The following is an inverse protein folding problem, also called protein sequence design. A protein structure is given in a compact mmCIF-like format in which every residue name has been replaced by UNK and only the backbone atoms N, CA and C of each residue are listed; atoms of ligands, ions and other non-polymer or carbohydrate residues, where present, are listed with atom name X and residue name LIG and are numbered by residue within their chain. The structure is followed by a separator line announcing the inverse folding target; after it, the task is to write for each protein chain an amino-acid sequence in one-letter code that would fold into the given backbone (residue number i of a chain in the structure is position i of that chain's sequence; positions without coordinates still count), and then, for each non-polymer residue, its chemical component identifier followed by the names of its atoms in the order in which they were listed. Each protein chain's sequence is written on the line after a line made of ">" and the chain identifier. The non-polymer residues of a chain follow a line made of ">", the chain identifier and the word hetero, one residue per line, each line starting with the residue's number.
data_IF_043069848496
#
_entry.id   IF_043069848496
#
_cell.length_a   1.000
_cell.length_b   1.000
_cell.length_c   1.000
_cell.angle_alpha   90.00
_cell.angle_beta   90.00
_cell.angle_gamma   90.00
#
_symmetry.space_group_name_H-M   'P 1'
#
loop_
_entity.id
_entity.type
_entity.pdbx_description
1 polymer ?
#
# COMPACT_ATOMS: atom_id res chain seq x y z
N UNK A 1 -11.53 -14.83 19.50
CA UNK A 1 -11.05 -13.83 19.11
C UNK A 1 -10.17 -13.77 17.21
N UNK A 2 -9.99 -12.87 16.42
CA UNK A 2 -8.91 -13.44 15.30
C UNK A 2 -8.00 -12.73 15.51
N UNK A 3 -6.97 -13.86 15.46
CA UNK A 3 -5.00 -13.04 15.60
C UNK A 3 -5.16 -11.64 14.65
N UNK A 4 -4.06 -10.41 14.92
CA UNK A 4 -3.63 -9.57 14.28
C UNK A 4 -2.23 -10.83 13.31
N UNK A 5 -2.33 -11.48 12.67
CA UNK A 5 -1.03 -11.84 11.87
C UNK A 5 -0.99 -10.31 10.85
N UNK A 6 -0.35 -10.73 9.99
CA UNK A 6 0.03 -9.68 7.94
C UNK A 6 -1.09 -8.72 7.36
N UNK A 7 -1.73 -7.73 7.57
CA UNK A 7 -2.35 -7.14 6.65
C UNK A 7 -2.81 -7.47 5.36
N UNK A 8 -2.87 -8.77 4.94
CA UNK A 8 -3.16 -9.27 3.60
C UNK A 8 -4.84 -9.02 3.59
N UNK A 9 -5.19 -8.48 2.96
CA UNK A 9 -6.75 -8.12 2.38
C UNK A 9 -6.81 -9.34 1.19
N UNK A 10 -7.78 -10.18 1.89
CA UNK A 10 -8.54 -11.35 0.91
C UNK A 10 -9.33 -10.62 0.22
N UNK A 11 -9.79 -10.79 -1.16
CA UNK A 11 -10.76 -9.98 -2.09
C UNK A 11 -10.90 -11.66 -2.40
N UNK A 12 -12.04 -11.87 -2.58
CA UNK A 12 -12.97 -13.01 -3.33
C UNK A 12 -13.46 -13.05 -4.62
N UNK A 13 -12.68 -13.45 -5.85
CA UNK A 13 -13.27 -13.12 -6.98
C UNK A 13 -13.35 -14.49 -7.71
N UNK A 14 -14.58 -14.41 -8.04
CA UNK A 14 -15.44 -15.62 -8.96
C UNK A 14 -15.20 -16.82 -7.53
N UNK A 15 -14.82 -16.79 -7.05
CA UNK A 15 -15.15 -18.00 -5.77
C UNK A 15 -13.75 -17.73 -5.33
N UNK A 16 -13.13 -17.50 -6.25
CA UNK A 16 -11.68 -17.65 -5.63
C UNK A 16 -10.72 -16.78 -4.24
N UNK A 17 -10.20 -17.20 -4.02
CA UNK A 17 -9.37 -16.16 -2.92
C UNK A 17 -8.31 -15.73 -3.60
N UNK A 18 -8.04 -14.02 -3.57
CA UNK A 18 -6.53 -13.35 -3.67
C UNK A 18 -6.16 -12.44 -2.64
N UNK A 19 -5.01 -12.08 -2.73
CA UNK A 19 -4.11 -12.17 -1.73
C UNK A 19 -3.86 -10.34 -2.30
N UNK A 20 -4.25 -9.29 -1.84
CA UNK A 20 -3.64 -7.89 -2.28
C UNK A 20 -2.61 -7.48 -0.29
N UNK A 21 -1.50 -7.04 -1.14
CA UNK A 21 -0.59 -7.07 0.09
C UNK A 21 0.46 -5.27 -0.71
N UNK A 22 0.86 -4.62 0.81
CA UNK A 22 1.11 -2.98 0.34
C UNK A 22 2.53 -3.17 0.74
N UNK A 23 3.26 -2.22 0.44
CA UNK A 23 4.45 -1.90 1.32
C UNK A 23 3.96 -0.22 1.69
N UNK A 24 3.94 0.43 2.66
CA UNK A 24 3.61 1.46 3.40
C UNK A 24 4.81 1.75 4.35
N UNK A 25 4.68 3.62 3.90
CA UNK A 25 5.78 4.20 5.03
C UNK A 25 5.81 4.27 6.24
N UNK A 26 6.87 4.76 6.90
CA UNK A 26 6.23 5.12 8.19
C UNK A 26 5.13 6.83 8.25
N UNK A 27 4.92 7.19 7.44
CA UNK A 27 3.60 8.67 6.86
C UNK A 27 2.86 7.69 6.42
N UNK A 28 2.92 6.63 5.99
CA UNK A 28 0.96 6.31 5.51
C UNK A 28 0.93 6.25 4.14
N UNK A 29 1.97 6.51 2.96
CA UNK A 29 2.31 6.39 1.86
C UNK A 29 2.64 5.13 1.32
N UNK A 30 1.56 4.97 0.26
CA UNK A 30 1.70 3.29 -0.20
C UNK A 30 2.79 3.16 -1.24
N UNK A 31 3.80 2.97 -0.75
CA UNK A 31 4.65 2.58 -1.89
C UNK A 31 4.95 1.47 -2.86
N UNK A 32 4.57 0.70 -2.99
CA UNK A 32 3.56 -0.85 -3.64
C UNK A 32 2.74 -1.13 -3.76
N UNK A 33 2.02 -2.16 -4.31
CA UNK A 33 1.30 -3.23 -4.44
C UNK A 33 0.71 -3.13 -5.10
N UNK A 34 1.05 -5.37 -4.73
CA UNK A 34 0.56 -6.19 -5.55
C UNK A 34 -0.36 -7.24 -5.14
N UNK A 35 -1.27 -7.93 -5.96
CA UNK A 35 -2.85 -8.96 -6.03
C UNK A 35 -1.61 -10.20 -6.37
N UNK A 36 -2.48 -11.18 -5.68
CA UNK A 36 -1.83 -12.55 -6.52
C UNK A 36 -3.03 -13.66 -5.70
N UNK A 37 -2.61 -14.55 -6.74
CA UNK A 37 -3.82 -16.03 -6.34
C UNK A 37 -3.13 -17.39 -5.23
N UNK A 38 -2.18 -16.54 -4.35
CA UNK A 38 -1.70 -17.51 -3.55
C UNK A 38 -1.10 -16.67 -2.34
N UNK A 39 -1.06 -17.31 -1.20
CA UNK A 39 -0.27 -16.79 -0.05
C UNK A 39 0.88 -18.11 0.43
N UNK A 40 1.85 -18.49 0.15
CA UNK A 40 2.67 -19.52 0.71
C UNK A 40 4.16 -18.50 0.44
N UNK A 41 5.01 -19.27 0.59
CA UNK A 41 6.36 -18.40 0.18
C UNK A 41 6.72 -17.79 -0.93
N UNK A 42 6.01 -18.30 -2.33
CA UNK A 42 6.60 -18.41 -3.39
C UNK A 42 5.55 -17.05 -3.79
N UNK A 43 4.63 -16.66 -2.77
CA UNK A 43 3.48 -15.35 -3.22
C UNK A 43 4.08 -14.14 -2.37
N UNK A 44 4.30 -14.83 -1.22
CA UNK A 44 5.15 -13.46 0.15
C UNK A 44 6.44 -13.39 -1.26
N UNK A 45 7.31 -14.20 -1.45
CA UNK A 45 8.33 -13.87 -2.73
C UNK A 45 7.67 -13.29 -3.58
N UNK A 46 6.67 -13.44 -4.14
CA UNK A 46 6.02 -12.77 -5.86
C UNK A 46 6.13 -11.46 -5.32
N UNK A 47 5.73 -11.30 -4.17
CA UNK A 47 5.76 -9.47 -3.69
C UNK A 47 7.37 -8.85 -3.32
N UNK A 48 7.97 -10.41 -2.58
CA UNK A 48 9.05 -10.31 -1.63
C UNK A 48 10.27 -10.85 -1.99
N UNK A 49 10.47 -11.69 -3.71
CA UNK A 49 11.36 -12.68 -4.02
C UNK A 49 12.37 -12.36 -4.62
N UNK A 50 13.52 -13.95 -4.61
CA UNK A 50 14.73 -14.11 -5.03
C UNK A 50 14.91 -13.59 -6.46
N UNK A 51 13.80 -13.26 -7.38
CA UNK A 51 14.36 -12.41 -8.54
C UNK A 51 13.74 -10.76 -8.38
N UNK A 52 12.32 -10.35 -8.30
CA UNK A 52 11.62 -9.57 -8.51
C UNK A 52 11.54 -8.52 -6.78
N UNK A 53 12.59 -8.88 -5.89
CA UNK A 53 12.86 -8.16 -4.57
C UNK A 53 13.93 -7.56 -5.07
N UNK A 54 15.29 -7.99 -5.79
CA UNK A 54 16.39 -7.53 -6.24
C UNK A 54 15.47 -6.14 -7.63
N UNK A 55 14.08 -6.35 -7.90
CA UNK A 55 14.17 -5.48 -9.00
C UNK A 55 12.96 -4.34 -8.10
N UNK A 56 11.89 -5.11 -7.51
CA UNK A 56 10.70 -4.21 -6.50
C UNK A 56 11.10 -3.12 -5.36
N UNK A 57 11.63 -4.18 -4.72
CA UNK A 57 12.69 -3.64 -3.96
C UNK A 57 14.06 -2.69 -4.19
N UNK A 58 14.45 -3.09 -4.95
CA UNK A 58 15.85 -2.09 -5.28
C UNK A 58 15.08 -0.92 -6.22
N UNK A 59 13.78 -1.15 -6.46
CA UNK A 59 12.72 -0.28 -7.32
C UNK A 59 12.47 0.89 -5.87
N UNK A 60 12.36 0.08 -4.66
CA UNK A 60 11.43 0.83 -3.49
C UNK A 60 12.92 2.01 -3.29
N UNK A 61 14.16 1.02 -2.96
CA UNK A 61 15.28 1.35 -2.32
C UNK A 61 16.18 2.91 -3.30
N UNK A 62 16.07 2.65 -4.42
CA UNK A 62 16.42 3.19 -5.23
C UNK A 62 15.70 4.32 -5.63
N UNK A 63 13.95 4.24 -5.04
CA UNK A 63 12.92 6.04 -5.41
C UNK A 63 13.20 6.53 -4.06
N UNK A 64 13.02 5.67 -2.54
CA UNK A 64 12.74 6.02 -1.35
C UNK A 64 13.99 6.17 -0.25
N UNK A 65 15.08 5.63 -0.80
CA UNK A 65 16.03 4.96 0.72
C UNK A 65 16.00 4.02 0.82
N UNK A 66 17.29 3.30 1.82
CA UNK A 66 16.93 2.08 2.93
C UNK A 66 16.47 2.13 3.80
N UNK A 67 15.31 2.33 4.28
CA UNK A 67 14.63 1.78 5.18
C UNK A 67 15.39 1.12 6.82
N UNK A 68 15.11 2.06 7.80
CA UNK A 68 16.28 1.80 8.99
C UNK A 68 15.28 0.37 9.60
N UNK A 69 13.82 0.16 9.55
CA UNK A 69 13.17 -0.30 9.95
C UNK A 69 12.25 -1.29 9.27
N UNK A 70 12.29 -2.30 9.31
CA UNK A 70 11.02 -3.40 8.61
C UNK A 70 9.81 -3.75 9.36
N UNK A 71 8.91 -3.34 9.21
CA UNK A 71 7.39 -3.80 9.82
C UNK A 71 6.85 -4.81 9.39
N UNK A 72 6.77 -6.33 9.98
CA UNK A 72 5.63 -7.08 9.33
C UNK A 72 4.82 -7.71 10.19
N UNK A 73 3.91 -8.54 10.01
CA UNK A 73 3.60 -9.83 10.64
C UNK A 73 4.27 -11.03 10.67
N UNK A 74 3.71 -11.68 12.03
CA UNK A 74 4.82 -12.69 12.67
C UNK A 74 4.64 -14.42 11.63
N UNK A 75 4.34 -13.71 10.10
CA UNK A 75 4.96 -15.02 9.51
C UNK A 75 5.95 -14.90 9.36
N UNK A 76 6.78 -16.79 9.17
CA UNK A 76 8.10 -17.14 9.30
C UNK A 76 8.40 -16.60 7.18
N UNK A 77 7.67 -16.56 6.72
CA UNK A 77 8.25 -16.19 5.20
C UNK A 77 8.71 -14.72 5.14
N UNK A 78 8.61 -13.75 5.81
CA UNK A 78 9.18 -12.69 5.80
C UNK A 78 10.59 -12.46 6.60
N UNK A 79 10.61 -13.15 7.92
CA UNK A 79 12.39 -13.34 8.18
C UNK A 79 13.21 -13.83 7.38
N UNK A 80 12.62 -14.94 6.59
CA UNK A 80 13.16 -16.00 5.90
C UNK A 80 13.25 -15.42 4.50
N UNK A 81 12.81 -14.57 4.38
CA UNK A 81 13.12 -13.46 3.18
C UNK A 81 13.95 -11.99 3.40
N UNK A 82 13.97 -11.26 4.56
CA UNK A 82 14.68 -10.34 4.93
C UNK A 82 16.46 -11.09 5.22
N UNK A 83 16.56 -12.01 5.71
CA UNK A 83 17.82 -12.70 5.76
C UNK A 83 18.09 -12.91 4.41
N UNK A 84 17.28 -13.36 3.55
CA UNK A 84 18.02 -13.88 2.21
C UNK A 84 18.18 -13.15 1.54
N UNK A 85 17.80 -11.64 1.56
CA UNK A 85 17.74 -10.40 0.50
C UNK A 85 19.11 -9.65 0.96
N UNK A 86 19.65 -9.73 2.10
CA UNK A 86 20.98 -9.14 2.69
C UNK A 86 20.72 -7.65 3.29
N UNK A 87 19.55 -7.48 3.41
CA UNK A 87 18.76 -5.90 4.41
C UNK A 87 19.18 -6.37 6.01
N UNK A 88 20.19 -5.68 6.29
CA UNK A 88 21.10 -5.98 7.89
C UNK A 88 19.78 -4.47 8.45
N UNK A 89 18.47 -5.25 8.22
CA UNK A 89 17.55 -4.00 8.54
C UNK A 89 16.82 -4.45 10.01
N UNK A 90 16.43 -3.66 10.86
CA UNK A 90 15.89 -4.05 11.96
C UNK A 90 14.45 -4.73 11.28
N UNK A 91 14.04 -5.89 11.67
CA UNK A 91 12.51 -6.44 12.10
C UNK A 91 11.64 -6.55 12.86
N UNK A 92 10.72 -5.70 12.94
CA UNK A 92 9.92 -5.55 13.77
C UNK A 92 8.72 -6.15 14.34
N UNK A 93 7.92 -7.36 14.67
CA UNK A 93 6.61 -8.05 14.43
C UNK A 93 5.60 -7.95 15.54
N UNK A 94 6.06 -6.44 16.53
CA UNK A 94 5.11 -6.25 17.44
C UNK A 94 3.96 -5.83 16.97
N UNK A 95 2.70 -6.80 17.96
CA UNK A 95 1.27 -6.19 17.62
C UNK A 95 0.91 -4.78 17.43
N UNK A 96 -0.07 -4.11 16.95
CA UNK A 96 0.04 -2.70 16.75
C UNK A 96 0.83 -1.55 15.77
N UNK A 97 2.41 -2.22 15.79
CA UNK A 97 3.03 -1.70 14.65
C UNK A 97 2.40 -1.47 12.87
N UNK A 98 2.17 -2.57 12.83
CA UNK A 98 1.46 -3.08 11.26
C UNK A 98 -0.02 -2.21 11.58
N UNK A 99 -0.39 -1.20 12.32
CA UNK A 99 -1.45 -0.58 11.70
C UNK A 99 -1.89 0.59 11.07
N UNK A 100 -0.66 0.64 10.41
CA UNK A 100 -0.68 1.52 9.52
C UNK A 100 -0.63 0.86 8.06
N UNK A 101 -0.15 -0.14 7.88
CA UNK A 101 -0.43 -0.95 6.89
C UNK A 101 -1.86 -1.46 7.09
N UNK A 102 -2.76 -1.90 8.28
CA UNK A 102 -3.65 -2.41 8.62
C UNK A 102 -4.95 -1.32 7.85
N UNK A 103 -4.50 -0.30 7.88
CA UNK A 103 -5.72 0.86 7.86
C UNK A 103 -5.34 0.99 6.08
N UNK A 104 -4.42 1.17 5.52
CA UNK A 104 -4.02 0.93 4.41
C UNK A 104 -5.16 0.73 3.53
N UNK A 105 -5.58 -0.64 3.70
CA UNK A 105 -6.56 -2.10 2.72
C UNK A 105 -8.24 -1.04 3.06
N UNK A 106 -8.37 0.08 3.91
CA UNK A 106 -9.80 0.39 4.33
C UNK A 106 -10.44 0.94 3.01
N UNK A 107 -9.74 1.45 2.31
CA UNK A 107 -10.46 2.08 1.16
C UNK A 107 -10.53 1.25 -0.01
N UNK A 108 -9.72 -0.14 0.18
CA UNK A 108 -9.95 -1.05 -1.15
C UNK A 108 -11.13 -1.94 -0.33
N UNK A 109 -11.52 -2.01 0.94
CA UNK A 109 -12.47 -2.83 1.81
C UNK A 109 -13.62 -1.93 1.26
N UNK A 110 -13.92 -0.53 1.32
CA UNK A 110 -15.15 -0.03 1.28
C UNK A 110 -15.16 -0.11 -0.56
N UNK A 111 -14.46 0.29 -1.43
CA UNK A 111 -14.47 0.01 -2.83
C UNK A 111 -15.41 -1.25 -2.90
N UNK A 112 -14.46 -2.43 -2.32
CA UNK A 112 -15.21 -3.87 -2.56
C UNK A 112 -16.81 -4.29 -2.30
N UNK A 113 -17.12 -3.61 -0.77
CA UNK A 113 -18.29 -3.24 -0.38
C UNK A 113 -19.30 -2.21 -1.48
N UNK A 114 -19.38 -0.98 -1.80
CA UNK A 114 -19.92 -0.62 -2.60
C UNK A 114 -20.55 -1.10 -3.64
N UNK A 115 -19.10 -1.06 -4.23
CA UNK A 115 -19.43 -1.60 -5.92
C UNK A 115 -19.42 -3.31 -6.13
N UNK A 116 -20.02 -3.90 -5.24
CA UNK A 116 -19.97 -5.49 -5.88
C UNK A 116 -19.43 -6.26 -6.60
N UNK A 117 -18.29 -6.09 -5.36
CA UNK A 117 -17.01 -7.10 -5.55
C UNK A 117 -16.24 -6.91 -7.06
N UNK A 118 -14.57 -6.80 -7.12
CA UNK A 118 -13.71 -7.19 -8.10
C UNK A 118 -13.79 -8.07 -9.31
N UNK A 119 -14.09 -7.61 -9.94
CA UNK A 119 -14.59 -8.51 -11.32
C UNK A 119 -13.10 -9.51 -11.95
N UNK A 120 -11.99 -9.16 -12.11
CA UNK A 120 -10.93 -9.83 -11.74
C UNK A 120 -9.90 -9.40 -11.14
N UNK A 121 -8.23 -9.93 -10.84
CA UNK A 121 -7.02 -9.66 -10.26
C UNK A 121 -6.60 -8.95 -10.86
N UNK A 122 -6.87 -8.78 -12.36
CA UNK A 122 -6.35 -7.60 -13.21
C UNK A 122 -6.84 -6.14 -13.10
N UNK A 123 -8.30 -6.28 -12.53
CA UNK A 123 -9.39 -5.15 -11.89
C UNK A 123 -8.82 -4.63 -10.83
N UNK A 124 -8.45 -5.34 -9.59
CA UNK A 124 -8.16 -5.07 -8.83
C UNK A 124 -6.77 -4.42 -8.47
N UNK A 125 -5.56 -5.08 -9.42
CA UNK A 125 -4.25 -4.49 -9.74
C UNK A 125 -4.82 -3.27 -10.09
N UNK A 126 -4.93 -3.23 -11.27
CA UNK A 126 -5.31 -1.42 -11.66
C UNK A 126 -5.77 -0.54 -10.85
N UNK A 127 -7.00 -0.82 -10.01
CA UNK A 127 -7.67 -0.42 -9.09
C UNK A 127 -6.76 -0.19 -8.01
N UNK A 128 -6.16 -0.58 -7.77
CA UNK A 128 -5.74 -0.66 -6.21
C UNK A 128 -3.98 0.27 -6.18
N UNK A 129 -3.35 0.17 -7.57
CA UNK A 129 -2.10 0.92 -8.23
C UNK A 129 -2.19 2.06 -8.14
N UNK A 130 -3.55 2.63 -9.11
CA UNK A 130 -4.11 4.05 -9.39
C UNK A 130 -4.45 4.78 -8.22
N UNK A 131 -5.25 3.81 -7.50
CA UNK A 131 -5.95 4.22 -5.96
C UNK A 131 -4.48 4.76 -4.16
N UNK A 132 -3.71 4.03 -5.02
CA UNK A 132 -2.39 4.21 -4.34
C UNK A 132 -1.80 5.95 -4.72
N UNK A 133 -1.64 6.08 -5.82
CA UNK A 133 -1.02 7.14 -6.51
C UNK A 133 -1.54 7.99 -5.98
N UNK A 134 -2.82 7.92 -5.96
CA UNK A 134 -3.84 9.18 -5.87
C UNK A 134 -4.12 9.77 -4.20
N UNK A 135 -4.05 8.24 -3.53
CA UNK A 135 -4.37 8.34 -2.16
C UNK A 135 -3.20 8.97 -1.55
N UNK A 136 -1.77 8.96 -2.10
CA UNK A 136 -0.25 9.48 -1.74
C UNK A 136 -0.90 11.16 -2.09
N UNK A 137 -1.03 11.59 -3.52
CA UNK A 137 -1.02 12.72 -3.59
C UNK A 137 -1.78 13.39 -2.54
N UNK A 138 -2.94 13.03 -2.10
CA UNK A 138 -3.67 14.09 -1.12
C UNK A 138 -3.60 13.06 0.47
N UNK A 139 -2.31 12.65 0.72
CA UNK A 139 -1.89 12.41 2.09
C UNK A 139 -1.02 13.06 2.36
N UNK A 140 -1.55 14.25 3.27
CA UNK A 140 -0.92 14.94 4.39
C UNK A 140 -0.82 14.42 5.62
N UNK A 141 0.32 14.73 6.49
CA UNK A 141 0.65 14.18 8.18
C UNK A 141 -0.53 14.79 8.93
N UNK A 142 -1.31 13.52 9.12
CA UNK A 142 -3.03 13.64 9.73
C UNK A 142 -2.47 14.44 11.67
N UNK A 143 -1.05 14.05 11.99
CA UNK A 143 -0.78 14.60 13.17
C UNK A 143 0.36 15.86 12.72
N UNK A 144 0.59 15.90 13.43
CA UNK A 144 1.58 17.48 13.75
C UNK A 144 1.62 18.39 12.65
N UNK A 145 0.71 18.86 11.96
CA UNK A 145 0.42 19.81 10.69
C UNK A 145 -1.09 20.68 11.27
N UNK A 146 -0.62 21.85 11.65
CA UNK A 146 -1.86 23.22 11.80
C UNK A 146 -2.77 23.29 10.66
N UNK A 147 -3.81 23.73 10.81
CA UNK A 147 -4.79 24.19 9.41
C UNK A 147 -4.68 25.03 8.13
N UNK A 148 -3.89 25.52 8.39
CA UNK A 148 -2.80 26.40 6.89
C UNK A 148 -2.08 25.68 6.43
N UNK A 149 -0.78 24.81 6.95
CA UNK A 149 -0.40 23.93 6.64
C UNK A 149 -1.44 22.82 5.43
N UNK A 150 -2.15 22.07 6.59
CA UNK A 150 -3.16 21.15 5.79
C UNK A 150 -3.89 21.81 4.49
N UNK A 151 -4.54 23.27 4.65
CA UNK A 151 -5.07 24.11 3.54
C UNK A 151 -3.78 24.22 2.45
N UNK A 152 -2.80 24.69 2.69
CA UNK A 152 -1.37 24.65 1.49
C UNK A 152 -1.29 23.42 0.99
N UNK A 153 -1.20 21.89 1.43
CA UNK A 153 -0.86 20.67 1.80
C UNK A 153 -1.91 20.60 0.10
N UNK A 154 -3.43 20.85 0.69
CA UNK A 154 -4.14 20.26 -0.43
C UNK A 154 -4.62 21.44 -1.87
N UNK A 155 -4.31 22.28 -1.65
CA UNK A 155 -4.01 22.83 -2.74
C UNK A 155 -2.94 22.74 -3.91
N UNK A 156 -1.93 22.13 -2.89
CA UNK A 156 -0.85 21.81 -3.92
C UNK A 156 -1.33 20.41 -4.35
N UNK A 157 -1.75 19.83 -3.79
CA UNK A 157 -1.75 18.56 -4.68
C UNK A 157 -3.16 18.45 -5.55
N UNK A 158 -3.97 19.71 -5.65
CA UNK A 158 -4.75 19.52 -6.93
C UNK A 158 -4.43 20.16 -7.68
N UNK A 159 -3.77 21.36 -7.53
CA UNK A 159 -2.50 22.21 -8.84
C UNK A 159 -1.97 21.07 -9.60
N UNK A 160 -1.41 20.01 -8.87
CA UNK A 160 -0.52 18.61 -9.32
C UNK A 160 -1.56 17.81 -9.69
N UNK A 161 -2.77 17.28 -9.27
CA UNK A 161 -3.74 16.48 -10.13
C UNK A 161 -4.28 17.25 -11.04
N UNK A 162 -4.49 18.66 -11.30
CA UNK A 162 -4.81 19.06 -12.50
C UNK A 162 -3.67 19.37 -13.48
N UNK A 163 -2.56 19.52 -13.25
CA UNK A 163 -1.59 19.30 -14.43
C UNK A 163 -1.33 17.68 -14.95
N UNK A 164 -1.64 16.88 -14.02
CA UNK A 164 -1.54 15.56 -14.79
C UNK A 164 -2.49 14.65 -15.10
N UNK A 165 -3.95 15.59 -15.51
CA UNK A 165 -5.00 14.96 -15.84
C UNK A 165 -5.56 16.26 -16.95
N UNK A 166 -5.02 17.11 -16.65
CA UNK A 166 -5.39 17.88 -17.87
C UNK A 166 -7.13 18.63 -17.89
N UNK A 167 -7.96 18.54 -16.48
CA UNK A 167 -9.12 18.61 -16.24
C UNK A 167 -9.13 19.48 -14.95
N UNK A 168 -9.32 20.58 -14.82
CA UNK A 168 -9.52 21.49 -13.29
C UNK A 168 -10.79 21.26 -12.45
N UNK A 169 -10.46 20.97 -11.67
CA UNK A 169 -11.24 20.24 -10.57
C UNK A 169 -12.42 21.08 -9.85
N UNK A 170 -11.57 22.66 -9.69
CA UNK A 170 -12.24 23.59 -9.13
C UNK A 170 -13.43 24.10 -9.50
N UNK A 171 -13.36 24.04 -11.04
CA UNK A 171 -14.64 24.54 -11.91
C UNK A 171 -15.57 24.12 -11.65
N UNK A 172 -15.86 22.64 -11.26
CA UNK A 172 -17.17 21.43 -11.21
C UNK A 172 -17.49 21.34 -9.80
N UNK A 173 -17.53 21.96 -8.55
CA UNK A 173 -17.97 21.78 -7.68
C UNK A 173 -18.61 23.34 -7.16
N UNK A 174 -19.05 24.24 -7.72
CA UNK A 174 -19.42 25.91 -7.94
C UNK A 174 -20.66 25.12 -9.00
N UNK A 175 -21.29 24.81 -9.37
CA UNK A 175 -22.14 24.52 -10.09
C UNK A 175 -22.93 23.49 -9.49
#
# INVERSE_FOLDING_TARGET
>A
MKSPGPTYLVVTIHGRKHWLWRAVDQHGAVLDVLVQSRRDKAAAKRLIPQGDFLRGVRKLLRRHGCPRVIVTDKLRSYAAANNELGLNVEHRQHKGLNNRAENSHQPTRVRQKVMRRFKSARHLQRFTSVHAQVSNLFMHCRYNANAQQKRQARKHAFKAWETVTGNPMLDRVAA
#
